data_IF_584421922605
#
_entry.id   IF_584421922605
#
_cell.length_a   1.000
_cell.length_b   1.000
_cell.length_c   1.000
_cell.angle_alpha   90.00
_cell.angle_beta   90.00
_cell.angle_gamma   90.00
#
_symmetry.space_group_name_H-M   'P 1'
#
loop_
_entity.id
_entity.type
_entity.pdbx_description
1 polymer ?
#
# COMPACT_ATOMS: atom_id res chain seq x y z
N UNK A 1 24.06 13.66 -4.46
CA UNK A 1 25.10 14.62 -5.31
C UNK A 1 26.27 14.29 -5.63
N UNK A 2 27.19 13.63 -4.78
CA UNK A 2 28.18 13.33 -5.18
C UNK A 2 28.42 11.69 -6.15
N UNK A 3 27.08 11.20 -5.35
CA UNK A 3 27.11 9.86 -6.46
C UNK A 3 26.71 10.42 -7.46
N UNK A 4 26.30 11.21 -7.80
CA UNK A 4 25.99 11.51 -9.47
C UNK A 4 27.16 12.01 -10.66
N UNK A 5 27.55 12.87 -9.31
CA UNK A 5 28.86 13.49 -9.93
C UNK A 5 30.10 12.63 -10.17
N UNK A 6 30.17 11.70 -8.96
CA UNK A 6 31.18 10.41 -9.66
C UNK A 6 30.93 9.80 -10.87
N UNK A 7 29.08 9.08 -11.09
CA UNK A 7 29.01 8.60 -12.16
C UNK A 7 29.10 9.05 -13.27
N UNK A 8 28.60 10.30 -13.34
CA UNK A 8 29.28 11.15 -14.43
C UNK A 8 30.77 10.95 -15.53
N UNK A 9 31.81 10.99 -14.50
CA UNK A 9 33.09 10.79 -14.86
C UNK A 9 33.18 9.52 -15.82
N UNK A 10 32.11 8.74 -15.34
CA UNK A 10 32.74 7.02 -15.66
C UNK A 10 31.82 6.75 -16.68
N UNK A 11 30.74 7.89 -16.92
CA UNK A 11 29.38 7.54 -18.42
C UNK A 11 30.17 7.91 -19.77
N UNK A 12 30.36 6.26 -20.43
CA UNK A 12 31.30 6.72 -21.59
C UNK A 12 29.87 6.83 -22.90
N UNK A 13 28.62 6.54 -22.88
CA UNK A 13 27.57 6.16 -23.41
C UNK A 13 26.87 7.55 -23.35
N UNK A 14 26.31 8.21 -24.60
CA UNK A 14 25.25 8.92 -24.55
C UNK A 14 23.74 8.67 -23.64
N UNK A 15 23.61 7.44 -23.45
CA UNK A 15 22.77 7.42 -22.91
C UNK A 15 22.63 6.87 -21.39
N UNK A 16 23.22 6.74 -20.76
CA UNK A 16 24.20 6.67 -19.71
C UNK A 16 24.12 8.06 -18.88
N UNK A 17 24.85 8.77 -19.83
CA UNK A 17 24.54 10.49 -19.56
C UNK A 17 23.74 11.02 -19.12
N UNK A 18 22.90 10.98 -20.07
CA UNK A 18 21.24 11.23 -20.23
C UNK A 18 20.16 10.69 -19.03
N UNK A 19 20.96 9.55 -18.77
CA UNK A 19 19.91 9.09 -17.03
C UNK A 19 20.55 9.54 -16.22
N UNK A 20 21.93 9.80 -16.43
CA UNK A 20 22.53 10.55 -15.09
C UNK A 20 21.78 12.18 -14.94
N UNK A 21 21.46 12.50 -15.85
CA UNK A 21 21.08 14.24 -16.04
C UNK A 21 19.67 13.96 -15.82
N UNK A 22 18.52 12.85 -16.22
CA UNK A 22 17.62 12.56 -15.79
C UNK A 22 17.41 12.61 -14.22
N UNK A 23 18.61 11.85 -13.28
CA UNK A 23 18.43 11.89 -11.76
C UNK A 23 18.89 12.89 -11.24
N UNK A 24 20.12 14.06 -12.01
CA UNK A 24 19.92 15.03 -11.25
C UNK A 24 18.62 16.33 -11.62
N UNK A 25 17.95 16.04 -12.59
CA UNK A 25 16.43 16.65 -12.43
C UNK A 25 15.34 16.38 -11.74
N UNK A 26 15.66 14.97 -11.03
CA UNK A 26 14.59 14.61 -10.38
C UNK A 26 15.17 14.89 -9.03
N UNK A 27 16.47 14.81 -8.44
CA UNK A 27 17.33 15.21 -6.87
C UNK A 27 17.02 16.96 -6.78
N UNK A 28 17.13 17.68 -8.06
CA UNK A 28 16.69 19.02 -7.97
C UNK A 28 15.09 19.19 -7.55
N UNK A 29 13.82 18.64 -8.25
CA UNK A 29 12.50 18.16 -8.21
C UNK A 29 12.45 17.93 -6.29
N UNK A 30 13.03 17.00 -5.84
CA UNK A 30 12.92 16.58 -4.69
C UNK A 30 13.55 17.59 -3.47
N UNK A 31 14.73 18.26 -3.96
CA UNK A 31 14.76 19.34 -3.24
C UNK A 31 13.51 20.82 -2.62
N UNK A 32 12.95 20.78 -3.81
CA UNK A 32 11.94 21.54 -4.24
C UNK A 32 10.93 21.03 -3.05
N UNK A 33 10.30 19.77 -3.18
CA UNK A 33 9.49 19.42 -2.34
C UNK A 33 9.87 19.01 -0.81
N UNK A 34 11.59 19.34 -0.16
CA UNK A 34 11.63 18.78 0.86
C UNK A 34 11.90 18.03 0.97
N UNK A 35 12.22 17.12 0.08
CA UNK A 35 12.28 15.43 0.33
C UNK A 35 13.53 14.49 -0.45
N UNK A 36 14.52 15.59 -0.15
CA UNK A 36 16.16 14.95 -0.83
C UNK A 36 16.90 14.30 -0.01
N UNK A 37 16.36 14.50 1.90
CA UNK A 37 16.85 14.24 2.82
C UNK A 37 16.10 12.57 3.19
N UNK A 38 15.19 12.00 2.35
CA UNK A 38 14.66 10.75 2.22
C UNK A 38 14.88 10.06 1.35
N UNK A 39 16.00 10.67 0.38
CA UNK A 39 16.38 9.80 -0.87
C UNK A 39 17.77 9.50 -1.02
N UNK A 40 18.09 8.66 -1.79
CA UNK A 40 19.20 8.51 -2.31
C UNK A 40 19.62 7.73 -3.27
N UNK A 41 20.97 7.98 -4.10
CA UNK A 41 20.75 7.28 -5.43
C UNK A 41 21.59 6.09 -5.20
N UNK A 42 21.14 4.98 -5.71
CA UNK A 42 21.62 3.78 -5.96
C UNK A 42 22.34 3.57 -7.15
N UNK A 43 23.47 3.19 -7.58
CA UNK A 43 23.08 3.24 -9.57
C UNK A 43 23.46 1.59 -9.74
N UNK A 44 23.81 0.74 -8.63
CA UNK A 44 23.55 -0.39 -8.59
C UNK A 44 22.54 -1.25 -8.93
N UNK A 45 21.32 -0.46 -8.52
CA UNK A 45 19.55 -1.08 -8.90
C UNK A 45 19.40 -1.45 -10.72
N UNK A 46 19.42 -2.63 -10.68
CA UNK A 46 19.36 -3.08 -11.99
C UNK A 46 17.61 -3.26 -11.45
N UNK A 47 17.27 -2.61 -12.61
CA UNK A 47 15.86 -2.83 -12.70
C UNK A 47 15.46 -4.42 -13.14
N UNK A 48 14.66 -5.50 -11.65
CA UNK A 48 14.19 -6.78 -11.80
C UNK A 48 13.26 -6.99 -12.93
N UNK A 49 12.33 -5.89 -13.64
CA UNK A 49 10.76 -5.94 -14.62
C UNK A 49 11.58 -5.38 -15.97
N UNK A 50 11.65 -6.18 -16.81
CA UNK A 50 11.62 -5.48 -18.02
C UNK A 50 11.28 -4.74 -18.59
N UNK A 51 10.22 -4.04 -18.07
CA UNK A 51 8.98 -3.74 -19.23
C UNK A 51 9.51 -2.05 -18.19
N UNK A 52 10.38 -1.85 -17.28
CA UNK A 52 10.66 -0.54 -16.81
C UNK A 52 11.65 0.80 -17.98
N UNK A 53 11.16 1.67 -18.11
CA UNK A 53 11.77 2.51 -19.83
C UNK A 53 12.43 3.73 -18.77
N UNK A 54 12.31 4.13 -17.53
CA UNK A 54 12.84 5.19 -16.79
C UNK A 54 13.32 4.76 -15.28
N UNK A 55 13.36 5.89 -14.50
CA UNK A 55 13.58 5.10 -13.09
C UNK A 55 12.69 4.58 -12.24
N UNK A 56 13.36 3.73 -11.71
CA UNK A 56 12.99 2.40 -10.87
C UNK A 56 13.35 3.01 -9.12
N UNK A 57 12.50 2.61 -8.66
CA UNK A 57 12.36 3.21 -7.24
C UNK A 57 11.91 1.87 -6.14
N UNK A 58 12.70 2.11 -5.01
CA UNK A 58 12.53 1.08 -3.29
C UNK A 58 12.39 2.01 -2.36
N UNK A 59 11.76 1.35 -1.51
CA UNK A 59 11.12 1.81 -0.33
C UNK A 59 12.00 1.55 0.86
N UNK A 60 12.59 1.77 1.78
CA UNK A 60 12.70 1.17 3.06
C UNK A 60 12.16 1.71 4.34
N UNK A 61 12.26 0.86 5.29
CA UNK A 61 11.97 1.15 6.58
C UNK A 61 12.80 0.21 7.59
N UNK A 62 13.05 0.70 8.95
CA UNK A 62 13.47 0.44 10.10
C UNK A 62 12.83 -1.01 10.39
N UNK A 63 13.26 -2.17 10.40
CA UNK A 63 12.72 -3.56 10.64
C UNK A 63 12.31 -4.41 9.71
N UNK A 64 12.73 -4.05 8.49
CA UNK A 64 12.70 -4.96 7.69
C UNK A 64 13.81 -5.35 6.48
N UNK A 65 14.00 -6.77 6.20
CA UNK A 65 15.62 -7.07 5.62
C UNK A 65 15.23 -6.83 3.98
N UNK A 66 14.12 -6.35 3.35
CA UNK A 66 13.56 -6.24 1.78
C UNK A 66 13.18 -4.52 1.94
N UNK A 67 12.68 -4.22 0.84
CA UNK A 67 12.08 -3.39 0.43
C UNK A 67 10.16 -2.98 0.79
N UNK A 68 9.96 -2.46 1.51
CA UNK A 68 8.62 -2.41 2.27
C UNK A 68 8.07 -1.75 0.47
N UNK A 69 8.03 -1.12 -0.46
CA UNK A 69 7.78 -0.40 -1.71
C UNK A 69 8.84 -0.67 -2.86
N UNK A 70 8.54 -1.09 -3.99
CA UNK A 70 8.87 -1.31 -5.27
C UNK A 70 8.33 -0.52 -6.48
N UNK A 71 8.75 0.11 -7.04
CA UNK A 71 8.38 0.60 -8.26
C UNK A 71 9.07 1.27 -9.63
N UNK A 72 8.58 1.79 -10.18
CA UNK A 72 9.49 2.34 -11.35
C UNK A 72 8.83 3.19 -12.43
N UNK A 73 8.97 3.91 -13.59
CA UNK A 73 8.27 4.01 -14.73
C UNK A 73 8.68 3.25 -15.79
N UNK A 74 6.89 3.04 -16.94
CA UNK A 74 6.73 2.29 -17.33
C UNK A 74 6.15 3.06 -18.96
N UNK A 75 6.24 3.14 -19.85
CA UNK A 75 5.64 4.14 -20.95
C UNK A 75 5.06 3.14 -22.35
N UNK A 76 5.51 1.67 -22.30
CA UNK A 76 5.10 1.11 -23.28
C UNK A 76 4.15 -0.25 -22.64
N UNK A 77 3.97 -0.47 -21.65
CA UNK A 77 3.67 -0.96 -21.16
C UNK A 77 1.43 -1.35 -21.77
N UNK A 78 1.15 -0.21 -21.39
CA UNK A 78 0.03 0.45 -21.97
C UNK A 78 -0.52 0.04 -22.94
N UNK A 79 0.45 0.34 -23.92
CA UNK A 79 0.30 -0.28 -25.72
C UNK A 79 0.01 -1.10 -25.98
N UNK A 80 0.26 -2.50 -25.59
CA UNK A 80 -0.27 -3.92 -25.61
C UNK A 80 -2.11 -3.65 -25.20
N UNK A 81 -2.36 -2.79 -24.42
CA UNK A 81 -3.43 -3.06 -24.19
C UNK A 81 -4.59 -1.33 -24.87
N UNK A 82 -3.51 -1.02 -26.54
CA UNK A 82 -4.64 -0.12 -27.60
C UNK A 82 -4.05 1.60 -26.88
N UNK A 83 -3.36 1.91 -25.67
CA UNK A 83 -3.12 2.91 -25.56
C UNK A 83 -1.69 3.22 -25.07
N UNK A 84 -1.04 4.09 -25.80
CA UNK A 84 -0.01 4.95 -25.69
C UNK A 84 0.26 6.17 -24.17
N UNK A 85 0.67 5.54 -23.35
CA UNK A 85 0.79 6.68 -22.63
C UNK A 85 1.66 5.88 -21.20
N UNK A 86 2.59 7.07 -21.34
CA UNK A 86 3.56 6.55 -19.95
C UNK A 86 3.12 6.60 -18.57
N UNK A 87 3.29 5.96 -17.79
CA UNK A 87 2.82 5.90 -16.58
C UNK A 87 4.27 5.82 -15.58
N UNK A 88 3.66 5.65 -14.60
CA UNK A 88 4.80 5.56 -13.04
C UNK A 88 3.42 4.96 -12.07
N UNK A 89 4.40 3.62 -11.65
CA UNK A 89 3.48 2.89 -10.27
C UNK A 89 4.23 2.24 -9.34
N UNK A 90 3.88 1.61 -8.36
CA UNK A 90 4.11 0.99 -7.29
C UNK A 90 3.76 0.35 -6.85
N UNK A 91 4.26 -0.89 -6.38
CA UNK A 91 3.54 -2.14 -5.34
C UNK A 91 4.09 -2.14 -4.13
N UNK A 92 2.95 -1.80 -2.87
CA UNK A 92 3.70 -2.05 -1.27
C UNK A 92 3.75 -3.63 -1.07
N UNK A 93 4.79 -4.00 -1.09
CA UNK A 93 4.96 -5.72 -0.34
C UNK A 93 4.58 -5.53 0.99
N UNK A 94 3.30 -5.74 1.82
CA UNK A 94 2.37 -6.16 2.62
C UNK A 94 3.06 -6.41 3.55
N UNK A 95 3.71 -7.68 3.60
CA UNK A 95 4.54 -9.12 4.32
C UNK A 95 5.34 -8.10 5.17
N UNK A 96 6.15 -7.06 4.11
CA UNK A 96 7.23 -6.14 4.58
C UNK A 96 6.76 -5.16 5.88
N UNK A 97 5.61 -4.78 4.96
CA UNK A 97 4.68 -3.56 6.19
C UNK A 97 4.82 -4.03 7.30
N UNK A 98 3.97 -5.19 7.67
CA UNK A 98 3.43 -5.38 8.74
C UNK A 98 4.52 -6.07 9.10
N UNK A 99 5.81 -6.74 8.82
CA UNK A 99 6.91 -6.92 9.50
C UNK A 99 7.37 -5.72 10.26
N UNK A 100 7.56 -4.63 9.66
CA UNK A 100 7.71 -3.19 9.85
C UNK A 100 7.02 -2.65 11.01
N UNK A 101 5.87 -2.58 11.34
CA UNK A 101 5.39 -2.33 11.96
C UNK A 101 5.24 -3.02 13.13
N UNK A 102 5.27 -4.58 13.22
CA UNK A 102 5.07 -5.45 13.97
C UNK A 102 6.58 -5.20 15.11
N UNK A 103 8.14 -5.08 14.43
CA UNK A 103 8.72 -4.86 14.90
C UNK A 103 9.42 -3.12 15.39
N UNK A 104 8.88 -2.60 14.84
CA UNK A 104 8.71 -1.07 15.39
C UNK A 104 7.75 -0.62 16.62
N UNK A 105 6.62 -1.71 16.77
CA UNK A 105 5.91 -1.57 17.79
C UNK A 105 4.56 -0.54 17.55
N UNK A 106 4.43 -0.07 15.99
CA UNK A 106 3.23 0.50 16.13
C UNK A 106 2.74 -0.09 15.79
N UNK A 107 0.77 0.69 16.47
CA UNK A 107 -0.43 0.25 16.42
C UNK A 107 -0.63 0.51 15.65
N UNK A 108 -1.66 -0.13 14.37
CA UNK A 108 -2.51 0.31 13.45
C UNK A 108 -3.92 0.36 14.30
N UNK A 109 -4.71 1.21 14.24
CA UNK A 109 -5.77 1.54 14.60
C UNK A 109 -6.76 0.66 13.78
N UNK A 110 -7.29 -0.38 13.83
CA UNK A 110 -8.06 -1.22 12.63
C UNK A 110 -9.70 -0.51 13.21
N UNK A 111 -10.15 -0.02 12.78
CA UNK A 111 -11.90 0.12 12.60
C UNK A 111 -12.74 -1.21 12.89
N UNK A 112 -13.42 -1.12 14.42
CA UNK A 112 -13.82 -1.95 15.06
C UNK A 112 -15.19 -1.93 14.10
N UNK A 113 -15.49 -3.00 14.08
CA UNK A 113 -17.00 -3.52 13.47
C UNK A 113 -18.19 -3.79 14.25
N UNK A 114 -19.00 -2.78 13.80
CA UNK A 114 -20.46 -3.59 15.14
C UNK A 114 -21.27 -4.86 14.33
N UNK A 115 -21.05 -5.52 15.45
CA UNK A 115 -22.09 -7.17 14.59
C UNK A 115 -23.97 -7.09 14.86
N UNK A 116 -24.41 -7.11 13.87
CA UNK A 116 -25.79 -7.15 14.13
C UNK A 116 -26.27 -8.71 13.53
N UNK A 117 -26.35 -9.46 14.79
CA UNK A 117 -27.06 -10.75 14.68
C UNK A 117 -29.05 -11.12 14.89
N UNK A 118 -29.37 -11.31 13.68
CA UNK A 118 -30.50 -11.51 13.30
C UNK A 118 -31.29 -12.95 12.61
N UNK A 119 -32.63 -12.91 12.90
CA UNK A 119 -33.25 -14.23 12.26
C UNK A 119 -33.93 -13.81 11.23
N UNK A 120 -34.69 -14.83 11.10
CA UNK A 120 -35.71 -14.47 9.79
C UNK A 120 -36.90 -13.83 9.85
N UNK A 121 -37.25 -13.52 11.10
CA UNK A 121 -38.14 -12.27 11.45
C UNK A 121 -37.88 -11.20 11.84
N UNK A 122 -36.67 -10.79 12.15
CA UNK A 122 -36.11 -9.78 12.08
C UNK A 122 -34.50 -9.37 11.41
N UNK A 123 -34.68 -9.88 10.11
CA UNK A 123 -34.31 -9.43 8.98
C UNK A 123 -34.40 -8.15 8.12
N UNK A 124 -35.71 -8.20 7.48
CA UNK A 124 -35.76 -6.54 7.55
C UNK A 124 -35.32 -5.46 8.40
N UNK A 125 -35.42 -5.37 9.47
CA UNK A 125 -34.97 -4.75 10.39
C UNK A 125 -33.68 -4.61 10.68
N UNK A 126 -32.94 -5.39 10.70
CA UNK A 126 -31.74 -5.62 10.77
C UNK A 126 -30.81 -4.93 9.37
N UNK A 127 -31.60 -5.63 8.39
CA UNK A 127 -30.76 -4.83 6.88
C UNK A 127 -30.64 -3.09 7.22
N UNK A 128 -32.15 -2.89 7.44
CA UNK A 128 -32.46 -1.26 7.97
C UNK A 128 -31.46 -0.46 8.79
N UNK A 129 -31.61 -1.26 9.75
CA UNK A 129 -30.61 -0.63 10.84
C UNK A 129 -28.97 -0.78 10.42
N UNK A 130 -28.80 -2.01 10.22
CA UNK A 130 -27.19 -1.82 9.01
C UNK A 130 -27.15 -0.57 8.11
N UNK A 131 -28.03 -0.57 7.44
CA UNK A 131 -27.74 0.77 6.38
C UNK A 131 -28.12 2.26 6.98
N UNK A 132 -28.61 2.34 7.86
CA UNK A 132 -28.36 3.62 8.36
C UNK A 132 -27.20 3.81 9.53
N UNK A 133 -26.76 2.90 10.33
CA UNK A 133 -25.31 2.60 10.31
C UNK A 133 -24.20 2.63 9.71
N UNK A 134 -24.27 2.15 8.48
CA UNK A 134 -23.02 2.81 7.54
C UNK A 134 -23.24 4.21 6.88
N UNK A 135 -24.65 4.31 6.58
CA UNK A 135 -24.91 5.86 6.48
C UNK A 135 -24.01 6.41 7.29
N UNK A 136 -23.75 6.98 8.63
CA UNK A 136 -22.97 7.14 9.12
C UNK A 136 -21.32 7.25 9.50
N UNK A 137 -21.19 6.41 8.47
CA UNK A 137 -19.60 6.08 8.81
C UNK A 137 -19.17 4.73 9.40
N UNK A 138 -20.27 3.72 9.96
CA UNK A 138 -20.03 2.60 10.97
C UNK A 138 -19.84 1.58 10.51
N UNK A 139 -19.31 0.81 10.45
CA UNK A 139 -18.27 -0.37 9.87
C UNK A 139 -19.42 -1.66 10.46
N UNK A 140 -20.63 -2.41 9.65
CA UNK A 140 -21.17 -2.67 10.19
C UNK A 140 -21.29 -4.62 9.46
N UNK A 141 -21.24 -5.83 10.35
CA UNK A 141 -21.28 -6.87 9.91
C UNK A 141 -22.73 -7.17 10.21
N UNK A 142 -23.59 -8.41 9.38
CA UNK A 142 -24.87 -8.77 9.20
C UNK A 142 -24.74 -10.58 9.80
N UNK A 143 -25.19 -11.10 10.43
CA UNK A 143 -24.65 -12.19 10.82
C UNK A 143 -26.21 -12.77 10.86
N UNK A 144 -26.25 -13.88 10.10
CA UNK A 144 -28.31 -14.56 10.50
C UNK A 144 -28.03 -15.60 11.42
N UNK A 145 -28.41 -16.33 12.02
CA UNK A 145 -28.60 -16.88 13.73
C UNK A 145 -29.05 -18.39 13.10
N UNK A 146 -28.39 -18.97 12.83
CA UNK A 146 -28.85 -20.27 13.09
C UNK A 146 -29.49 -21.27 13.61
N UNK A 147 -30.90 -22.24 13.31
CA UNK A 147 -31.23 -22.79 14.08
C UNK A 147 -30.44 -24.05 15.14
N UNK A 148 -30.84 -23.82 16.04
CA UNK A 148 -30.02 -23.91 16.96
C UNK A 148 -28.51 -23.89 18.06
N UNK A 149 -28.21 -22.51 17.62
CA UNK A 149 -27.56 -21.40 18.27
C UNK A 149 -27.56 -21.19 18.95
N UNK A 150 -26.49 -21.19 20.06
CA UNK A 150 -26.98 -20.05 21.08
C UNK A 150 -26.16 -18.93 21.17
N UNK A 151 -26.62 -17.98 21.99
CA UNK A 151 -26.12 -16.55 21.92
C UNK A 151 -24.76 -16.17 22.04
N UNK A 152 -24.10 -16.96 22.90
CA UNK A 152 -23.07 -17.04 23.91
C UNK A 152 -21.94 -17.46 22.36
N UNK A 153 -22.33 -18.52 21.16
CA UNK A 153 -21.45 -18.60 20.23
C UNK A 153 -20.88 -17.37 19.29
N UNK A 154 -22.20 -16.34 18.97
CA UNK A 154 -21.69 -14.90 18.94
C UNK A 154 -21.26 -13.63 19.27
N UNK A 155 -21.47 -14.11 20.87
CA UNK A 155 -20.46 -13.52 21.69
C UNK A 155 -19.13 -13.73 21.56
N UNK A 156 -18.97 -14.91 21.78
CA UNK A 156 -17.78 -15.22 21.33
C UNK A 156 -16.80 -14.67 20.15
N UNK A 157 -17.46 -14.68 18.95
CA UNK A 157 -17.42 -14.46 17.80
C UNK A 157 -16.92 -12.56 17.84
N UNK A 158 -17.86 -12.10 18.26
CA UNK A 158 -17.33 -10.85 18.78
C UNK A 158 -16.34 -10.51 19.63
N UNK A 159 -15.94 -10.93 20.66
CA UNK A 159 -14.65 -11.47 21.35
C UNK A 159 -13.43 -11.32 20.37
N UNK A 160 -13.48 -12.29 19.49
CA UNK A 160 -12.11 -12.50 18.77
C UNK A 160 -11.93 -12.07 17.72
N UNK A 161 -13.34 -11.19 17.36
CA UNK A 161 -13.39 -10.16 16.41
C UNK A 161 -12.93 -8.35 16.48
N UNK A 162 -12.84 -8.70 17.66
CA UNK A 162 -13.16 -7.14 18.66
C UNK A 162 -13.45 -6.16 18.53
N UNK A 163 -14.87 -6.83 17.75
CA UNK A 163 -15.72 -5.55 17.47
C UNK A 163 -16.64 -4.60 18.54
N UNK A 164 -17.01 -3.45 17.95
CA UNK A 164 -17.47 -2.69 18.75
C UNK A 164 -18.65 -2.54 19.91
N UNK A 165 -19.56 -3.65 19.02
CA UNK A 165 -20.94 -4.05 20.10
C UNK A 165 -21.31 -5.26 19.19
N UNK A 166 -21.71 -5.92 19.73
CA UNK A 166 -22.51 -6.73 19.39
C UNK A 166 -24.59 -6.53 19.83
N UNK A 167 -24.99 -6.66 18.66
CA UNK A 167 -26.76 -6.08 18.72
C UNK A 167 -27.54 -7.40 18.06
#
# INVERSE_FOLDING_TARGET
>A
EDVLDKAQQFAISDKAKAAIERLRQINHLLCLYNASDHVTFDLSMSGGYGYYTGIVFRAYTYGTGDAVVRGGRYDHLLEKFGKETPSIGFAIIVDELMNALSRQKISVDTIRRNIIVYNEETESNAIILAGNFREKGRCIELIRQKEGQDKSLYESYAKRKNAAALI
#
